data_IF_739182946289
#
_entry.id   IF_739182946289
#
_cell.length_a   1.000
_cell.length_b   1.000
_cell.length_c   1.000
_cell.angle_alpha   90.00
_cell.angle_beta   90.00
_cell.angle_gamma   90.00
#
_symmetry.space_group_name_H-M   'P 1'
#
loop_
_entity.id
_entity.type
_entity.pdbx_description
1 polymer ?
#
# COMPACT_ATOMS: atom_id res chain seq x y z
N UNK A 1 6.75 -10.66 18.65
CA UNK A 1 6.42 -9.51 17.87
C UNK A 1 5.77 -9.94 16.42
N UNK A 2 5.79 -10.73 15.83
CA UNK A 2 4.88 -11.37 14.70
C UNK A 2 3.64 -11.69 15.43
N UNK A 3 3.22 -12.23 16.08
CA UNK A 3 1.98 -12.86 16.73
C UNK A 3 1.34 -11.47 17.01
N UNK A 4 1.90 -10.69 18.10
CA UNK A 4 1.49 -9.20 18.15
C UNK A 4 0.95 -8.38 16.86
N UNK A 5 1.95 -8.92 15.44
CA UNK A 5 1.40 -7.55 14.76
C UNK A 5 0.10 -8.69 13.52
N UNK A 6 0.09 -9.72 14.00
CA UNK A 6 -0.95 -10.70 13.79
C UNK A 6 -2.35 -10.36 13.95
N UNK A 7 -1.76 -10.27 15.51
CA UNK A 7 -3.26 -10.08 16.50
C UNK A 7 -3.25 -8.61 16.51
N UNK A 8 -3.01 -7.08 16.27
CA UNK A 8 -2.85 -5.86 16.09
C UNK A 8 -4.05 -5.93 14.52
N UNK A 9 -3.52 -6.45 13.84
CA UNK A 9 -3.56 -6.61 12.28
C UNK A 9 -5.59 -7.17 12.61
N UNK A 10 -5.88 -8.42 13.20
CA UNK A 10 -6.88 -8.65 13.33
C UNK A 10 -8.34 -7.94 13.91
N UNK A 11 -7.21 -7.10 15.36
CA UNK A 11 -8.41 -6.90 16.30
C UNK A 11 -8.29 -5.34 15.63
N UNK A 12 -8.10 -4.49 14.52
CA UNK A 12 -7.87 -3.29 13.88
C UNK A 12 -9.35 -3.58 13.13
N UNK A 13 -9.16 -4.11 12.48
CA UNK A 13 -10.89 -4.87 11.37
C UNK A 13 -11.92 -5.22 12.05
N UNK A 14 -12.03 -6.05 13.19
CA UNK A 14 -13.03 -6.64 13.89
C UNK A 14 -13.10 -5.95 15.11
N UNK A 15 -12.39 -5.20 15.88
CA UNK A 15 -12.62 -3.82 16.82
C UNK A 15 -12.41 -3.03 16.65
N UNK A 16 -13.23 -1.96 15.06
CA UNK A 16 -13.09 -0.71 15.22
C UNK A 16 -13.13 0.14 15.99
N UNK A 17 -13.35 -0.20 17.15
CA UNK A 17 -13.89 0.80 18.30
C UNK A 17 -12.76 0.05 19.67
N UNK A 18 -11.74 -0.13 19.25
CA UNK A 18 -10.90 -0.53 20.46
C UNK A 18 -9.89 0.77 20.83
N UNK A 19 -9.72 1.65 21.93
CA UNK A 19 -9.07 2.73 21.96
C UNK A 19 -7.95 2.28 22.48
N UNK A 20 -6.96 2.00 21.07
CA UNK A 20 -5.46 1.96 21.41
C UNK A 20 -5.05 2.28 22.47
N UNK A 21 -4.94 3.37 23.13
CA UNK A 21 -4.26 3.96 24.47
C UNK A 21 -4.63 2.65 25.31
N UNK A 22 -5.70 1.99 25.81
CA UNK A 22 -5.80 1.07 26.65
C UNK A 22 -4.39 0.16 26.60
N UNK A 23 -3.82 -0.21 25.53
CA UNK A 23 -2.80 -1.11 25.44
C UNK A 23 -1.68 0.02 26.43
N UNK A 24 -1.54 0.81 26.57
CA UNK A 24 -0.53 2.09 26.89
C UNK A 24 0.15 1.56 28.44
N UNK A 25 -1.15 1.15 29.10
CA UNK A 25 -0.49 0.95 30.94
C UNK A 25 -0.27 -0.98 30.82
N UNK A 26 -0.92 -1.59 29.81
CA UNK A 26 -0.38 -2.92 29.70
C UNK A 26 1.35 -3.39 29.55
N UNK A 27 1.47 -2.22 28.72
CA UNK A 27 3.17 -1.60 27.93
C UNK A 27 4.12 -1.41 29.20
N UNK A 28 3.36 -0.43 29.44
CA UNK A 28 4.02 0.25 31.26
C UNK A 28 4.47 -0.98 32.32
N UNK A 29 3.25 -1.29 32.51
CA UNK A 29 3.51 -2.56 33.26
C UNK A 29 4.71 -3.24 33.41
N UNK A 30 4.40 -4.42 32.05
CA UNK A 30 5.46 -5.33 31.18
C UNK A 30 6.67 -4.43 31.36
N UNK A 31 6.75 -3.29 30.97
CA UNK A 31 8.54 -2.79 31.18
C UNK A 31 8.94 -2.62 32.70
N UNK A 32 8.10 -2.25 33.38
CA UNK A 32 8.33 -1.83 34.99
C UNK A 32 8.65 -3.03 35.66
N UNK A 33 8.09 -4.48 34.97
CA UNK A 33 8.07 -5.67 35.34
C UNK A 33 9.33 -6.32 34.93
N UNK A 34 9.72 -6.34 34.35
CA UNK A 34 10.88 -6.04 32.72
C UNK A 34 11.85 -5.48 34.05
N UNK A 35 12.35 -4.43 34.00
CA UNK A 35 13.09 -3.93 35.03
C UNK A 35 13.56 -4.32 36.16
N UNK A 36 12.22 -4.56 36.66
CA UNK A 36 12.72 -4.90 38.50
C UNK A 36 12.66 -6.67 38.40
N UNK A 37 12.63 -7.56 37.24
CA UNK A 37 12.96 -8.48 37.37
C UNK A 37 14.44 -8.49 36.95
N UNK A 38 15.10 -7.02 36.15
CA UNK A 38 16.53 -7.79 35.89
C UNK A 38 17.55 -6.63 37.47
N UNK A 39 16.99 -5.92 38.18
CA UNK A 39 17.56 -5.31 39.18
C UNK A 39 17.32 -6.27 40.11
N UNK A 40 16.26 -7.26 40.31
CA UNK A 40 16.77 -8.16 41.60
C UNK A 40 17.46 -9.33 41.64
N UNK A 41 17.97 -9.73 40.11
CA UNK A 41 19.51 -10.65 40.13
C UNK A 41 18.98 -12.08 40.18
N UNK A 42 17.65 -12.38 40.17
CA UNK A 42 17.24 -14.05 40.90
C UNK A 42 17.40 -14.96 39.66
N UNK A 43 18.70 -15.91 39.64
CA UNK A 43 18.82 -16.55 38.87
C UNK A 43 17.44 -17.37 38.02
N UNK A 44 16.55 -18.28 39.74
CA UNK A 44 15.82 -19.03 39.75
C UNK A 44 14.23 -18.16 38.93
N UNK A 45 14.05 -17.14 38.79
CA UNK A 45 13.11 -16.38 38.01
C UNK A 45 13.37 -16.01 36.55
N UNK A 46 14.34 -15.94 35.75
CA UNK A 46 14.29 -16.07 34.33
C UNK A 46 13.87 -16.24 33.35
N UNK A 47 12.85 -17.23 33.74
CA UNK A 47 11.29 -17.22 32.83
C UNK A 47 10.67 -16.68 32.79
N UNK A 48 10.21 -15.85 34.07
CA UNK A 48 9.45 -14.46 34.13
C UNK A 48 10.03 -13.27 33.64
N UNK A 49 11.11 -12.93 33.53
CA UNK A 49 11.98 -12.39 32.31
C UNK A 49 11.84 -12.41 31.13
N UNK A 50 11.58 -13.39 30.57
CA UNK A 50 11.28 -13.90 29.29
C UNK A 50 10.21 -13.94 28.71
N UNK A 51 8.92 -14.24 29.98
CA UNK A 51 7.61 -14.02 29.26
C UNK A 51 7.50 -12.76 29.47
N UNK A 52 8.12 -11.82 30.11
CA UNK A 52 7.61 -10.13 30.09
C UNK A 52 8.57 -9.17 29.09
N UNK A 53 9.52 -9.58 28.44
CA UNK A 53 10.13 -9.52 27.10
C UNK A 53 9.34 -9.78 26.14
N UNK A 54 8.87 -11.01 25.81
CA UNK A 54 8.28 -11.52 25.07
C UNK A 54 7.00 -10.81 24.96
N UNK A 55 6.42 -10.35 26.35
CA UNK A 55 4.65 -9.47 26.22
C UNK A 55 5.21 -7.87 25.88
N UNK A 56 6.17 -7.59 26.04
CA UNK A 56 6.48 -5.92 25.62
C UNK A 56 6.70 -6.28 23.89
N UNK A 57 7.19 -7.12 23.41
CA UNK A 57 7.45 -7.07 22.15
C UNK A 57 6.05 -7.65 21.41
N UNK A 58 5.24 -8.12 21.45
CA UNK A 58 3.63 -8.65 22.09
C UNK A 58 3.17 -7.02 21.29
N UNK A 59 3.41 -6.40 22.89
CA UNK A 59 1.86 -5.18 23.02
C UNK A 59 2.94 -4.05 21.57
N UNK A 60 3.93 -3.75 21.62
CA UNK A 60 4.91 -3.22 20.51
C UNK A 60 4.13 -3.42 19.10
N UNK A 61 4.19 -4.83 18.91
CA UNK A 61 3.95 -5.42 17.83
C UNK A 61 2.39 -4.97 17.24
N UNK A 62 1.43 -4.75 18.27
CA UNK A 62 0.08 -4.36 18.70
C UNK A 62 -0.06 -2.98 17.81
N UNK A 63 0.72 -2.11 18.57
CA UNK A 63 0.92 -0.96 18.93
C UNK A 63 1.62 -0.38 17.73
N UNK A 64 2.67 -0.88 16.97
CA UNK A 64 3.07 -0.26 15.82
C UNK A 64 2.36 -0.52 14.39
N UNK A 65 1.60 -1.56 14.40
CA UNK A 65 0.58 -2.30 13.19
C UNK A 65 -0.69 -0.99 13.23
N UNK A 66 -1.22 -1.02 14.57
CA UNK A 66 -2.31 -0.17 14.54
C UNK A 66 -2.16 1.50 14.35
N UNK A 67 -1.48 1.63 14.54
CA UNK A 67 -0.42 2.60 14.21
C UNK A 67 -0.64 3.52 12.69
N UNK A 68 -0.20 2.29 12.22
CA UNK A 68 -0.10 2.48 10.75
C UNK A 68 -0.92 1.82 9.81
N UNK A 69 -1.81 1.46 10.97
CA UNK A 69 -3.12 1.35 9.81
C UNK A 69 -4.50 2.32 10.18
N UNK A 70 -3.97 3.26 11.33
CA UNK A 70 -4.78 3.71 11.27
C UNK A 70 -4.27 5.31 10.95
N UNK A 71 -3.03 5.56 10.62
CA UNK A 71 -2.62 6.68 9.84
C UNK A 71 -2.85 6.22 7.79
N UNK A 72 -3.76 5.07 7.89
CA UNK A 72 -4.36 5.09 6.59
C UNK A 72 -5.48 5.33 6.85
N UNK A 73 -6.66 5.31 7.62
CA UNK A 73 -7.63 5.96 7.89
C UNK A 73 -8.13 7.35 7.74
N UNK A 74 -8.95 7.44 6.49
CA UNK A 74 -9.06 9.01 6.59
C UNK A 74 -10.67 8.95 6.32
N UNK A 75 -11.43 10.30 6.90
CA UNK A 75 -12.72 10.59 6.72
C UNK A 75 -12.83 11.61 5.40
N UNK A 76 -13.37 10.75 4.23
CA UNK A 76 -13.59 11.59 3.37
C UNK A 76 -14.71 12.49 3.29
N UNK A 77 -15.18 13.97 2.44
CA UNK A 77 -16.13 13.97 2.80
C UNK A 77 -17.62 13.11 1.80
N UNK A 78 -18.79 13.22 2.27
CA UNK A 78 -19.73 12.52 2.17
C UNK A 78 -20.06 13.32 0.25
N UNK A 79 -19.93 15.09 0.30
CA UNK A 79 -20.23 15.08 -0.80
C UNK A 79 -19.35 15.02 -1.74
N UNK A 80 -19.56 15.11 -3.08
CA UNK A 80 -18.89 15.72 -4.56
C UNK A 80 -17.90 16.37 -3.97
N UNK A 81 -16.50 16.45 -4.02
CA UNK A 81 -16.08 17.82 -3.81
C UNK A 81 -14.45 17.56 -4.91
N UNK A 82 -13.69 18.57 -5.32
CA UNK A 82 -12.65 18.61 -5.75
C UNK A 82 -11.55 18.60 -5.48
N UNK A 83 -10.92 17.46 -6.21
CA UNK A 83 -9.85 16.87 -5.32
C UNK A 83 -8.44 17.53 -6.47
N UNK A 84 -7.29 17.74 -5.99
CA UNK A 84 -5.62 17.67 -6.92
C UNK A 84 -4.90 16.51 -6.34
N UNK A 85 -4.51 15.51 -7.45
CA UNK A 85 -3.47 14.11 -6.80
C UNK A 85 -2.23 14.32 -8.09
N UNK A 86 -1.94 13.64 -7.82
CA UNK A 86 -0.67 13.52 -8.59
C UNK A 86 -0.65 11.46 -8.78
N UNK A 87 -0.15 11.46 -10.00
CA UNK A 87 -0.46 10.00 -10.51
C UNK A 87 1.21 9.64 -9.95
N UNK A 88 1.21 8.68 -8.91
CA UNK A 88 2.15 7.75 -8.56
C UNK A 88 2.89 6.81 -9.54
N UNK A 89 2.12 6.10 -10.10
CA UNK A 89 1.97 4.85 -10.90
C UNK A 89 1.69 5.04 -12.08
N UNK A 90 2.34 3.92 -12.84
CA UNK A 90 1.41 3.69 -13.80
C UNK A 90 0.48 3.54 -14.17
N UNK A 91 -0.47 4.50 -15.15
CA UNK A 91 -2.26 3.92 -15.23
C UNK A 91 -2.27 2.05 -15.74
N UNK A 92 -3.27 1.67 -14.78
CA UNK A 92 -3.08 0.19 -15.94
C UNK A 92 -4.77 0.33 -16.25
N UNK A 93 -4.52 -0.04 -17.52
CA UNK A 93 -5.67 0.12 -18.49
C UNK A 93 -6.71 -1.07 -18.13
N UNK A 94 -7.91 -1.06 -17.69
CA UNK A 94 -9.02 -1.78 -17.71
C UNK A 94 -9.62 -1.53 -18.82
N UNK A 95 -10.73 -2.64 -19.55
CA UNK A 95 -11.60 -2.06 -20.78
C UNK A 95 -12.12 -1.03 -20.42
N UNK A 96 -12.89 -0.60 -19.81
CA UNK A 96 -13.62 0.84 -19.70
C UNK A 96 -12.79 1.88 -19.03
N UNK A 97 -12.19 1.54 -18.15
CA UNK A 97 -11.14 2.35 -16.86
C UNK A 97 -9.89 2.03 -16.50
N UNK A 98 -9.04 3.13 -16.40
CA UNK A 98 -7.76 3.45 -16.02
C UNK A 98 -7.53 3.30 -14.44
N UNK A 99 -7.02 2.73 -14.10
CA UNK A 99 -6.62 2.69 -13.00
C UNK A 99 -5.36 3.22 -12.34
N UNK A 100 -5.22 4.20 -11.07
CA UNK A 100 -4.88 5.35 -11.28
C UNK A 100 -4.46 5.09 -9.39
N UNK A 101 -2.97 4.84 -9.42
CA UNK A 101 -2.99 5.33 -7.85
C UNK A 101 -2.25 6.73 -7.52
N UNK A 102 -2.98 7.22 -7.19
CA UNK A 102 -2.56 8.75 -6.99
C UNK A 102 -2.51 9.44 -5.46
N UNK A 103 -1.59 10.52 -5.15
CA UNK A 103 -1.96 10.78 -4.40
C UNK A 103 -2.23 12.50 -3.58
N UNK A 104 -3.34 11.94 -2.81
CA UNK A 104 -4.27 13.68 -2.84
C UNK A 104 -3.03 14.60 -2.35
N UNK A 105 -3.09 15.98 -3.02
CA UNK A 105 -2.53 17.23 -2.39
C UNK A 105 -3.23 17.82 -1.63
N UNK A 106 -4.37 18.36 -2.18
CA UNK A 106 -5.54 19.41 -2.05
C UNK A 106 -7.07 18.51 -2.06
N UNK A 107 -7.88 19.36 -1.04
CA UNK A 107 -9.50 19.10 -1.42
C UNK A 107 -9.95 20.41 -1.33
N UNK A 108 -10.44 20.96 -2.50
CA UNK A 108 -11.24 22.07 -1.89
C UNK A 108 -12.82 21.77 -2.42
N UNK A 109 -13.35 22.04 -1.32
CA UNK A 109 -14.76 21.72 -0.68
C UNK A 109 -15.19 23.94 -0.66
N UNK A 110 -16.52 23.92 -0.89
CA UNK A 110 -16.92 25.50 -0.89
C UNK A 110 -16.48 26.06 -0.79
N UNK A 111 -16.05 25.82 0.89
CA UNK A 111 -15.86 26.91 2.18
C UNK A 111 -14.55 26.64 3.33
N UNK A 112 -13.62 25.38 2.32
CA UNK A 112 -12.48 25.52 3.00
C UNK A 112 -11.48 24.58 2.06
N UNK A 113 -9.96 24.73 1.93
CA UNK A 113 -9.29 24.03 1.30
C UNK A 113 -8.39 22.86 2.28
N UNK A 114 -8.65 21.86 1.98
CA UNK A 114 -7.85 20.90 3.27
C UNK A 114 -6.59 19.95 2.45
N UNK A 115 -5.20 19.53 3.35
CA UNK A 115 -4.38 19.08 2.60
C UNK A 115 -4.59 17.51 3.41
N UNK A 116 -5.33 16.50 3.09
CA UNK A 116 -5.58 15.03 3.62
C UNK A 116 -3.92 14.52 3.02
N UNK A 117 -3.31 14.87 2.22
CA UNK A 117 -1.90 13.45 1.92
C UNK A 117 -2.06 12.36 2.22
N UNK A 118 -3.19 12.13 1.33
CA UNK A 118 -3.09 10.53 0.92
C UNK A 118 -2.96 9.72 -0.01
N UNK A 119 -2.52 8.24 0.08
CA UNK A 119 -2.62 7.93 -1.55
C UNK A 119 -4.35 7.52 -1.21
N UNK A 120 -4.38 7.00 -2.80
CA UNK A 120 -5.74 6.97 -3.27
C UNK A 120 -5.64 5.95 -4.34
N UNK A 121 -6.73 5.45 -4.64
CA UNK A 121 -7.15 4.51 -6.08
C UNK A 121 -8.29 5.15 -6.46
N UNK A 122 -8.35 5.21 -7.64
CA UNK A 122 -9.11 6.01 -8.99
C UNK A 122 -9.73 5.40 -9.73
N UNK A 123 -10.47 5.10 -10.09
CA UNK A 123 -11.14 4.84 -11.57
C UNK A 123 -11.32 5.95 -12.63
N UNK A 124 -11.21 6.10 -13.33
CA UNK A 124 -10.73 7.56 -14.72
C UNK A 124 -11.57 6.94 -15.52
N UNK A 125 -12.89 6.91 -16.18
CA UNK A 125 -13.40 6.76 -17.24
C UNK A 125 -12.66 6.76 -18.60
N UNK A 126 -12.29 5.79 -19.39
CA UNK A 126 -11.19 6.43 -20.42
C UNK A 126 -11.93 7.28 -21.45
N UNK A 127 -11.58 8.10 -21.70
CA UNK A 127 -11.70 9.05 -22.91
C UNK A 127 -10.46 9.35 -24.16
N UNK A 128 -10.90 10.90 -24.31
CA UNK A 128 -9.64 10.97 -25.59
C UNK A 128 -8.32 11.81 -24.98
N UNK A 129 -8.03 12.02 -23.76
CA UNK A 129 -7.07 12.20 -22.98
C UNK A 129 -6.90 11.37 -22.13
N UNK A 130 -7.41 10.07 -21.58
CA UNK A 130 -7.31 8.82 -20.63
C UNK A 130 -5.65 8.54 -21.27
N UNK A 131 -5.16 8.32 -22.85
CA UNK A 131 -3.74 7.86 -23.26
C UNK A 131 -2.54 8.56 -23.00
N UNK A 132 -2.93 10.42 -22.95
CA UNK A 132 -1.82 11.10 -22.00
C UNK A 132 -1.67 11.05 -20.69
N UNK A 133 -2.10 10.39 -20.26
CA UNK A 133 -1.74 10.51 -18.62
C UNK A 133 -0.87 9.43 -18.38
N UNK A 134 0.14 10.15 -17.59
CA UNK A 134 1.16 9.25 -17.17
C UNK A 134 1.42 9.19 -15.62
N UNK A 135 2.22 8.81 -15.34
CA UNK A 135 3.02 8.88 -14.02
C UNK A 135 3.43 10.42 -13.95
N UNK A 136 3.89 11.07 -12.29
CA UNK A 136 3.77 12.45 -12.48
C UNK A 136 3.58 13.03 -12.83
N UNK A 137 2.11 13.26 -13.31
CA UNK A 137 1.08 14.36 -13.85
C UNK A 137 0.20 14.69 -12.42
N UNK A 138 0.02 15.80 -12.64
CA UNK A 138 -1.12 16.16 -11.78
C UNK A 138 -2.51 16.44 -12.66
N UNK A 139 -3.17 15.70 -11.73
CA UNK A 139 -4.75 15.66 -12.37
C UNK A 139 -5.61 16.41 -11.37
N UNK A 140 -6.76 17.30 -11.59
CA UNK A 140 -7.60 17.75 -10.75
C UNK A 140 -8.87 16.79 -11.43
N UNK A 141 -9.40 16.73 -10.53
CA UNK A 141 -10.58 15.59 -10.63
C UNK A 141 -12.19 15.82 -9.77
N UNK A 142 -13.04 16.34 -9.86
CA UNK A 142 -14.77 16.05 -9.66
C UNK A 142 -14.84 14.64 -9.24
N UNK A 143 -15.05 14.34 -7.77
CA UNK A 143 -15.65 12.95 -7.23
C UNK A 143 -16.23 13.00 -5.96
N UNK A 144 -16.90 11.91 -5.49
CA UNK A 144 -17.34 11.25 -4.53
C UNK A 144 -15.95 10.08 -3.76
N UNK A 145 -15.02 10.69 -2.75
CA UNK A 145 -14.14 9.62 -2.29
C UNK A 145 -14.56 8.39 -1.16
N UNK A 146 -14.74 7.57 -1.16
CA UNK A 146 -15.06 6.70 -0.29
C UNK A 146 -13.82 5.38 0.18
N UNK A 147 -14.01 5.45 1.61
CA UNK A 147 -13.48 4.29 2.38
C UNK A 147 -13.23 3.17 1.65
N UNK A 148 -12.01 2.38 1.04
CA UNK A 148 -11.84 0.88 0.78
C UNK A 148 -13.39 -0.10 1.84
N UNK A 149 -14.28 -0.85 0.79
CA UNK A 149 -15.10 -1.36 1.89
C UNK A 149 -14.97 -2.60 0.70
N UNK A 150 -15.73 -3.68 1.08
CA UNK A 150 -15.87 -4.94 0.44
C UNK A 150 -17.13 -5.34 -0.06
N UNK A 151 -17.19 -6.05 -1.16
CA UNK A 151 -18.87 -6.26 -2.02
C UNK A 151 -19.97 -7.23 -0.93
N UNK A 152 -19.37 -7.34 0.15
CA UNK A 152 -19.99 -8.31 1.21
C UNK A 152 -20.45 -9.55 0.68
N UNK A 153 -19.43 -10.13 -0.17
CA UNK A 153 -19.92 -11.86 -0.52
C UNK A 153 -19.21 -12.72 0.15
N UNK A 154 -19.99 -13.59 0.58
CA UNK A 154 -19.51 -15.04 1.49
C UNK A 154 -18.24 -15.24 1.07
N UNK A 155 -17.38 -15.49 1.61
CA UNK A 155 -15.55 -15.72 1.51
C UNK A 155 -15.03 -15.26 0.36
N UNK A 156 -15.00 -13.93 -0.30
CA UNK A 156 -14.80 -13.29 -1.10
C UNK A 156 -12.73 -12.68 0.08
N UNK A 157 -12.19 -11.80 -1.26
CA UNK A 157 -10.65 -11.65 -0.87
C UNK A 157 -11.59 -10.67 0.07
N UNK A 158 -10.60 -9.96 1.14
CA UNK A 158 -10.77 -8.89 1.57
C UNK A 158 -9.91 -7.63 0.70
N UNK A 159 -10.60 -7.03 -0.05
CA UNK A 159 -9.94 -6.26 -0.65
C UNK A 159 -10.01 -4.79 0.21
N UNK A 160 -10.40 -4.32 0.93
CA UNK A 160 -11.01 -3.48 1.73
C UNK A 160 -9.33 -3.09 2.95
N UNK A 161 -9.49 -4.41 3.46
CA UNK A 161 -7.59 -4.92 4.31
C UNK A 161 -6.62 -4.98 2.96
N UNK A 162 -6.55 -5.63 1.99
CA UNK A 162 -5.76 -5.27 0.91
C UNK A 162 -5.42 -3.83 0.80
N UNK A 163 -5.90 -2.95 0.71
CA UNK A 163 -6.39 -1.68 0.22
C UNK A 163 -5.03 -1.03 1.18
N UNK A 164 -5.82 -1.03 2.25
CA UNK A 164 -5.31 -0.39 3.83
C UNK A 164 -3.59 -0.71 3.93
N UNK A 165 -3.65 -1.97 3.62
CA UNK A 165 -2.25 -2.45 4.07
C UNK A 165 -0.99 -1.56 2.99
N UNK A 166 -2.06 -1.31 1.60
CA UNK A 166 -1.25 -0.82 0.67
C UNK A 166 -1.42 0.83 0.81
N UNK A 167 -1.71 1.64 2.18
CA UNK A 167 -1.70 2.96 2.37
C UNK A 167 -3.00 3.62 1.58
N UNK A 168 -3.70 2.71 1.02
CA UNK A 168 -4.84 3.11 -0.05
C UNK A 168 -5.92 4.17 0.90
N UNK A 169 -6.13 5.38 1.46
CA UNK A 169 -7.03 5.65 2.10
C UNK A 169 -8.20 5.77 1.42
N UNK A 170 -8.15 5.78 0.39
CA UNK A 170 -9.54 6.17 -0.63
C UNK A 170 -10.49 5.45 -2.09
N UNK A 171 -10.72 5.35 -2.08
CA UNK A 171 -11.15 5.03 -3.81
C UNK A 171 -12.48 5.81 -4.15
N UNK A 172 -11.73 6.03 -6.09
CA UNK A 172 -12.77 7.40 -6.37
C UNK A 172 -13.14 6.69 -7.83
N UNK A 173 -14.12 6.78 -8.06
CA UNK A 173 -14.93 6.60 -10.03
C UNK A 173 -14.72 8.03 -10.24
N UNK A 174 -14.22 8.33 -11.21
CA UNK A 174 -14.13 9.77 -12.06
C UNK A 174 -14.60 9.47 -13.30
N UNK A 175 -16.16 9.70 -13.57
CA UNK A 175 -16.88 9.77 -15.21
C UNK A 175 -15.61 10.92 -16.10
N UNK A 176 -15.34 10.61 -17.25
CA UNK A 176 -15.12 11.47 -18.06
C UNK A 176 -15.67 12.99 -18.49
N UNK A 177 -15.34 13.77 -18.62
CA UNK A 177 -15.20 15.23 -18.23
C UNK A 177 -15.09 15.52 -17.07
N UNK A 178 -15.37 15.12 -15.93
CA UNK A 178 -14.98 15.93 -14.62
C UNK A 178 -13.83 15.23 -13.92
N UNK A 179 -12.60 15.27 -14.73
CA UNK A 179 -10.84 15.08 -14.54
C UNK A 179 -10.00 16.13 -16.15
N UNK A 180 -9.36 16.61 -15.39
CA UNK A 180 -8.25 16.95 -16.43
C UNK A 180 -6.71 16.93 -15.64
N UNK A 181 -5.80 17.07 -17.11
CA UNK A 181 -4.12 17.25 -16.39
C UNK A 181 -4.17 18.88 -16.42
N UNK A 182 -3.80 19.07 -14.94
CA UNK A 182 -3.22 20.35 -14.63
C UNK A 182 -2.02 20.38 -15.23
N UNK A 183 -0.91 19.73 -14.98
CA UNK A 183 0.15 20.11 -15.27
C UNK A 183 0.99 18.81 -14.82
N UNK A 184 2.16 17.97 -15.87
CA UNK A 184 3.05 17.15 -16.34
C UNK A 184 4.01 16.83 -16.06
N UNK A 185 4.49 16.11 -15.51
CA UNK A 185 5.93 15.94 -14.81
C UNK A 185 6.44 16.58 -14.11
N UNK A 186 5.48 16.86 -12.94
CA UNK A 186 6.41 17.86 -11.76
C UNK A 186 6.74 17.14 -10.77
N UNK A 187 6.96 16.27 -10.42
CA UNK A 187 7.40 15.03 -9.49
C UNK A 187 8.56 14.37 -9.92
N UNK A 188 9.85 14.53 -10.83
CA UNK A 188 11.07 13.89 -10.89
C UNK A 188 11.80 13.89 -9.15
N UNK A 189 11.25 12.38 -8.69
CA UNK A 189 11.96 11.85 -7.64
C UNK A 189 12.79 10.98 -8.52
N UNK A 190 13.62 10.66 -7.51
CA UNK A 190 14.91 9.42 -8.04
C UNK A 190 13.82 8.08 -7.78
N UNK A 191 13.14 7.59 -7.31
CA UNK A 191 12.40 7.06 -8.02
C UNK A 191 11.60 7.31 -8.82
N UNK A 192 11.10 8.47 -9.28
CA UNK A 192 10.21 8.57 -10.87
C UNK A 192 11.37 8.04 -11.85
N UNK A 193 12.75 8.64 -11.81
CA UNK A 193 14.22 8.22 -12.90
C UNK A 193 14.37 6.40 -12.62
N UNK A 194 13.93 6.32 -11.76
CA UNK A 194 14.48 4.96 -11.46
C UNK A 194 13.28 3.92 -12.40
N UNK A 195 12.14 4.12 -11.86
CA UNK A 195 11.22 3.29 -12.58
C UNK A 195 10.78 3.60 -14.36
N UNK A 196 11.40 5.03 -14.68
CA UNK A 196 11.43 5.38 -16.08
C UNK A 196 12.59 4.53 -16.68
N UNK A 197 13.67 4.19 -15.81
CA UNK A 197 14.82 3.93 -16.39
C UNK A 197 14.43 1.91 -16.19
N UNK A 198 13.64 1.92 -15.62
CA UNK A 198 13.07 0.25 -15.47
C UNK A 198 11.98 -0.26 -16.61
N UNK A 199 11.13 0.77 -16.93
CA UNK A 199 10.35 0.81 -18.16
C UNK A 199 11.54 0.97 -19.37
N UNK A 200 12.51 1.71 -19.55
CA UNK A 200 12.97 1.77 -20.65
C UNK A 200 14.19 0.61 -20.56
N UNK A 201 13.91 -0.57 -19.72
CA UNK A 201 14.56 -2.01 -19.87
C UNK A 201 14.25 -2.75 -20.77
N UNK A 202 12.51 -2.47 -20.07
CA UNK A 202 11.61 -3.51 -20.52
C UNK A 202 11.40 -3.48 -22.05
N UNK A 203 11.57 -1.77 -22.62
CA UNK A 203 11.35 -1.60 -23.77
C UNK A 203 12.82 -1.95 -24.84
N UNK A 204 13.44 -2.00 -24.09
CA UNK A 204 14.83 -2.97 -24.69
C UNK A 204 14.70 -4.11 -24.94
N UNK A 205 14.39 -5.11 -23.73
CA UNK A 205 14.39 -6.46 -23.90
C UNK A 205 13.27 -6.80 -25.38
N UNK A 206 12.17 -5.85 -25.36
CA UNK A 206 11.01 -5.76 -26.35
C UNK A 206 11.61 -5.97 -27.94
N UNK A 207 12.79 -5.16 -27.89
CA UNK A 207 13.44 -4.67 -28.92
C UNK A 207 14.41 -5.71 -29.13
N UNK A 208 15.15 -6.17 -28.53
CA UNK A 208 15.84 -7.54 -28.49
C UNK A 208 15.15 -8.39 -29.19
N UNK A 209 13.79 -8.64 -28.95
CA UNK A 209 12.80 -9.81 -29.62
C UNK A 209 12.54 -11.00 -28.43
N UNK A 210 13.00 -10.51 -27.20
CA UNK A 210 11.83 -11.43 -26.27
C UNK A 210 10.30 -11.23 -26.24
N UNK A 211 9.44 -12.23 -26.07
CA UNK A 211 8.00 -12.16 -26.16
C UNK A 211 7.49 -12.33 -24.93
N UNK A 212 6.34 -12.19 -24.48
CA UNK A 212 5.58 -12.76 -23.82
C UNK A 212 6.20 -13.60 -22.31
N UNK A 213 5.86 -14.27 -22.30
CA UNK A 213 6.92 -15.80 -20.99
C UNK A 213 7.96 -14.97 -20.51
N UNK A 214 9.12 -15.21 -21.99
CA UNK A 214 10.36 -14.86 -22.19
C UNK A 214 10.32 -12.91 -21.67
N UNK A 215 10.07 -12.36 -21.91
CA UNK A 215 10.22 -11.09 -21.33
C UNK A 215 9.62 -10.68 -20.12
N UNK A 216 8.47 -11.53 -19.58
CA UNK A 216 8.21 -11.57 -18.27
C UNK A 216 8.87 -12.25 -17.18
N UNK A 217 9.80 -13.19 -17.73
CA UNK A 217 10.53 -14.12 -16.57
C UNK A 217 11.88 -13.17 -16.45
N UNK A 218 12.52 -12.62 -18.03
CA UNK A 218 13.86 -12.09 -18.17
C UNK A 218 13.54 -10.57 -17.34
N UNK A 219 12.41 -9.73 -17.38
CA UNK A 219 12.18 -8.65 -16.62
C UNK A 219 12.09 -9.11 -14.96
N UNK A 220 11.39 -10.06 -14.63
CA UNK A 220 11.42 -10.22 -13.26
C UNK A 220 13.00 -10.91 -12.59
N UNK A 221 13.66 -11.19 -13.39
CA UNK A 221 14.94 -11.51 -12.92
C UNK A 221 16.26 -10.69 -12.95
N UNK A 222 16.06 -9.70 -13.91
CA UNK A 222 16.67 -8.65 -13.89
C UNK A 222 16.91 -7.67 -13.09
N UNK A 223 15.20 -7.20 -13.43
CA UNK A 223 15.14 -5.85 -12.92
C UNK A 223 13.91 -5.90 -11.72
N UNK A 224 13.32 -7.27 -11.48
CA UNK A 224 12.68 -7.22 -10.56
C UNK A 224 10.92 -6.86 -10.69
N UNK A 225 11.09 -6.77 -12.45
CA UNK A 225 9.73 -6.57 -12.67
C UNK A 225 8.51 -8.04 -12.90
N UNK A 226 7.59 -8.25 -11.90
CA UNK A 226 6.79 -9.03 -11.67
C UNK A 226 5.36 -8.92 -12.48
N UNK A 227 5.41 -7.92 -12.56
CA UNK A 227 3.69 -7.34 -13.03
C UNK A 227 3.34 -8.18 -14.10
N UNK A 228 4.34 -8.62 -15.62
CA UNK A 228 3.97 -9.59 -16.77
C UNK A 228 4.39 -10.91 -16.60
N UNK A 229 4.04 -11.11 -15.69
CA UNK A 229 4.46 -12.81 -15.09
C UNK A 229 2.81 -13.14 -14.90
N UNK A 230 2.73 -14.23 -15.85
CA UNK A 230 1.50 -15.25 -15.37
C UNK A 230 1.40 -15.64 -14.17
N UNK A 231 -0.17 -16.12 -13.75
CA UNK A 231 0.23 -16.71 -12.82
C UNK A 231 0.31 -18.21 -12.67
N UNK A 232 0.12 -19.02 -13.92
CA UNK A 232 0.89 -20.05 -14.37
C UNK A 232 2.20 -20.11 -14.42
N UNK A 233 3.21 -19.37 -14.40
CA UNK A 233 4.41 -18.87 -14.32
C UNK A 233 4.71 -18.66 -12.91
N UNK A 234 4.14 -17.73 -12.41
CA UNK A 234 4.16 -17.97 -10.87
C UNK A 234 4.46 -19.17 -9.96
N UNK A 235 3.03 -19.91 -10.41
CA UNK A 235 2.46 -21.26 -9.65
C UNK A 235 3.66 -22.53 -10.48
N UNK A 236 4.36 -22.11 -11.40
CA UNK A 236 5.25 -23.18 -11.42
C UNK A 236 6.75 -22.81 -11.33
N UNK A 237 6.92 -21.73 -11.09
CA UNK A 237 7.92 -21.21 -10.03
C UNK A 237 7.92 -21.97 -8.34
N UNK A 238 6.46 -21.55 -7.81
CA UNK A 238 6.51 -22.54 -6.68
C UNK A 238 6.33 -23.69 -6.51
N UNK A 239 6.06 -24.23 -7.24
CA UNK A 239 6.12 -25.69 -7.36
C UNK A 239 7.18 -26.15 -7.51
N UNK A 240 7.82 -26.08 -8.42
CA UNK A 240 9.38 -26.29 -8.26
C UNK A 240 10.36 -25.64 -7.14
N UNK A 241 10.02 -24.76 -6.35
CA UNK A 241 10.88 -24.39 -5.14
C UNK A 241 11.69 -23.26 -5.67
N UNK A 242 11.68 -22.90 -6.99
CA UNK A 242 12.21 -21.56 -7.63
C UNK A 242 11.66 -19.93 -7.08
N UNK A 243 10.63 -19.91 -6.63
CA UNK A 243 10.13 -18.64 -5.75
C UNK A 243 11.34 -17.65 -5.42
N UNK A 244 11.82 -18.27 -4.49
CA UNK A 244 13.26 -17.53 -4.31
C UNK A 244 14.33 -16.38 -4.89
N UNK A 245 14.04 -17.29 -6.02
CA UNK A 245 15.43 -16.72 -7.42
C UNK A 245 14.15 -15.17 -7.68
N UNK A 246 12.97 -15.21 -8.13
CA UNK A 246 11.99 -14.56 -8.17
C UNK A 246 11.78 -13.50 -7.52
N UNK A 247 11.43 -13.66 -5.98
CA UNK A 247 11.93 -12.73 -4.68
C UNK A 247 13.40 -11.85 -4.66
N UNK A 248 14.27 -12.75 -4.49
CA UNK A 248 15.42 -11.85 -5.03
C UNK A 248 16.26 -10.56 -5.49
N UNK A 249 15.52 -10.84 -6.57
CA UNK A 249 15.10 -10.04 -7.74
C UNK A 249 14.58 -8.72 -7.52
N UNK A 250 13.46 -8.73 -6.85
CA UNK A 250 12.34 -8.19 -6.44
C UNK A 250 12.86 -6.96 -4.48
N UNK A 251 13.60 -7.64 -4.15
CA UNK A 251 14.00 -7.25 -3.06
C UNK A 251 15.75 -6.28 -3.25
N UNK A 252 16.31 -6.25 -3.81
CA UNK A 252 17.30 -5.59 -4.35
C UNK A 252 17.26 -4.08 -4.92
N UNK A 253 15.66 -3.98 -5.29
CA UNK A 253 15.41 -2.83 -6.34
C UNK A 253 14.07 -2.16 -5.79
N UNK A 254 13.54 -2.58 -4.05
CA UNK A 254 12.68 -2.13 -3.38
C UNK A 254 12.65 -1.10 -2.48
N UNK A 255 13.61 0.01 -2.49
CA UNK A 255 14.10 1.24 -1.97
C UNK A 255 13.59 1.92 -2.49
#
# INVERSE_FOLDING_TARGET
MIAGIIAGDFLFFHCQKLEWWLLMPLYACSVLFLSASYYFKRYARRWLFGISASLCFFVLGIHTVSGRLQQTSYAFSETKSVYRAIIMEKPKAKEQYLLCRAYLLENRDSLSVVYPRKHILLYIQKDSISGCLRRGDEVLFSTRLSPPRNNGNPGEFDYARYLTHKAVSGIGFVISGNWKITATNIHYSLMHTALECRDNIVLLYDKLGFQGDELAVLSALTIGYQEELSEEIRESYSVSGASHVLSLSGLHFAL
#
